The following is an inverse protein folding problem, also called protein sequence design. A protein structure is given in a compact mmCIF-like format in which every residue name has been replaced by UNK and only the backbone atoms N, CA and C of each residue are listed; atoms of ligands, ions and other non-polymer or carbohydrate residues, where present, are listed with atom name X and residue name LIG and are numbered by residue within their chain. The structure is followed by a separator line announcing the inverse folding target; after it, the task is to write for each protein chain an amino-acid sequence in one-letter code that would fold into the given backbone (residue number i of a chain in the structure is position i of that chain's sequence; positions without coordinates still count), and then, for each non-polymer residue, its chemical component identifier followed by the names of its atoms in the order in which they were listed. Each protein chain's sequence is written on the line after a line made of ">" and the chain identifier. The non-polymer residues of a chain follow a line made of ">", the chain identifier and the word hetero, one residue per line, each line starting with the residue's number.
data_IF_814178750031
#
_entry.id   IF_814178750031
#
_cell.length_a   1.000
_cell.length_b   1.000
_cell.length_c   1.000
_cell.angle_alpha   90.00
_cell.angle_beta   90.00
_cell.angle_gamma   90.00
#
_symmetry.space_group_name_H-M   'P 1'
#
loop_
_entity.id
_entity.type
_entity.pdbx_description
1 polymer ?
#
# COMPACT_ATOMS: atom_id res chain seq x y z
N UNK A 1 3.05 -11.68 -22.26
CA UNK A 1 2.79 -10.95 -21.05
C UNK A 1 2.32 -9.31 -21.35
N UNK A 2 1.05 -9.18 -20.92
CA UNK A 2 0.31 -8.05 -20.80
C UNK A 2 0.96 -7.08 -20.00
N UNK A 3 1.84 -6.18 -20.07
CA UNK A 3 1.94 -5.15 -18.86
C UNK A 3 1.27 -3.92 -18.75
N UNK A 4 0.37 -3.78 -17.60
CA UNK A 4 -0.34 -3.10 -17.75
C UNK A 4 0.32 -1.55 -17.43
N UNK A 5 0.75 -0.73 -17.86
CA UNK A 5 0.57 0.42 -17.90
C UNK A 5 -0.04 2.00 -17.56
N UNK A 6 -1.01 1.75 -16.90
CA UNK A 6 -2.38 2.13 -16.52
C UNK A 6 -3.80 2.46 -16.89
N UNK A 7 -4.61 1.82 -16.77
CA UNK A 7 -6.19 1.68 -16.99
C UNK A 7 -6.44 2.45 -15.79
N UNK A 8 -7.26 3.89 -15.44
CA UNK A 8 -7.77 4.34 -14.87
C UNK A 8 -8.70 4.59 -13.56
N UNK A 9 -9.46 3.06 -13.88
CA UNK A 9 -10.53 2.78 -13.37
C UNK A 9 -10.77 1.83 -11.79
N UNK A 10 -9.43 1.30 -11.57
CA UNK A 10 -9.27 0.24 -10.39
C UNK A 10 -8.07 0.48 -9.65
N UNK A 11 -6.91 0.50 -10.11
CA UNK A 11 -5.67 1.13 -8.75
C UNK A 11 -4.72 1.88 -9.79
N UNK A 12 -3.73 2.60 -9.11
CA UNK A 12 -2.67 3.20 -10.09
C UNK A 12 -1.41 2.82 -9.30
N UNK A 13 -0.90 1.60 -9.82
CA UNK A 13 0.06 0.22 -9.97
C UNK A 13 1.20 0.68 -9.77
N UNK A 14 1.46 2.11 -11.01
CA UNK A 14 2.87 2.20 -11.18
C UNK A 14 3.17 3.07 -10.27
N UNK A 15 2.41 3.79 -9.83
CA UNK A 15 3.11 4.60 -8.32
C UNK A 15 3.51 4.19 -7.32
N UNK A 16 2.38 2.97 -6.78
CA UNK A 16 2.88 1.79 -5.55
C UNK A 16 4.21 1.35 -6.13
N UNK A 17 4.22 0.53 -7.37
CA UNK A 17 5.10 0.07 -7.71
C UNK A 17 6.66 0.77 -7.88
N UNK A 18 6.53 1.98 -8.30
CA UNK A 18 7.81 3.23 -7.54
C UNK A 18 8.26 2.76 -6.16
N UNK A 19 6.95 3.37 -5.28
CA UNK A 19 7.29 3.57 -3.96
C UNK A 19 7.82 2.01 -3.15
N UNK A 20 7.43 0.87 -3.43
CA UNK A 20 7.76 -0.29 -3.55
C UNK A 20 9.73 -0.33 -3.40
N UNK A 21 9.51 0.00 -5.47
CA UNK A 21 11.37 -0.17 -5.77
C UNK A 21 11.96 0.81 -5.26
N UNK A 22 12.02 1.75 -4.68
CA UNK A 22 12.58 3.00 -3.56
C UNK A 22 12.77 2.03 -2.10
N UNK A 23 11.72 1.74 -1.81
CA UNK A 23 11.88 1.03 -0.51
C UNK A 23 13.16 0.12 -0.56
N UNK A 24 12.80 -0.69 -1.53
CA UNK A 24 13.92 -2.14 -1.65
C UNK A 24 14.84 -1.58 -2.29
N UNK A 25 15.16 -0.44 -2.83
CA UNK A 25 16.83 -0.35 -3.00
C UNK A 25 17.10 0.47 -2.22
N UNK A 26 16.42 1.00 -0.73
CA UNK A 26 16.71 1.78 0.32
C UNK A 26 17.03 0.53 1.31
N UNK A 27 15.96 -0.70 1.53
CA UNK A 27 16.08 -1.53 2.38
C UNK A 27 16.97 -2.92 1.81
N UNK A 28 17.05 -3.24 0.92
CA UNK A 28 17.48 -4.68 0.00
C UNK A 28 15.71 -5.33 -0.08
N UNK A 29 15.15 -5.66 0.84
CA UNK A 29 13.98 -6.31 1.44
C UNK A 29 13.02 -5.32 1.68
N UNK A 30 12.11 -5.72 1.96
CA UNK A 30 10.55 -5.33 2.78
C UNK A 30 10.03 -5.92 3.58
N UNK A 31 10.29 -7.54 3.21
CA UNK A 31 9.46 -8.17 4.27
C UNK A 31 10.30 -8.29 5.85
N UNK A 32 9.65 -8.26 6.51
CA UNK A 32 9.10 -8.22 7.75
C UNK A 32 9.65 -6.82 8.48
N UNK A 33 9.70 -5.97 7.10
CA UNK A 33 9.59 -4.30 7.80
C UNK A 33 7.90 -3.99 8.25
N UNK A 34 7.54 -3.01 9.26
CA UNK A 34 6.62 -2.69 9.21
C UNK A 34 6.69 -1.15 8.64
N UNK A 35 5.47 -0.74 7.39
CA UNK A 35 5.60 -0.11 7.09
C UNK A 35 4.15 1.11 7.04
N UNK A 36 3.95 2.32 7.83
CA UNK A 36 3.05 3.20 7.88
C UNK A 36 2.46 4.02 6.57
N UNK A 37 1.49 3.89 6.50
CA UNK A 37 0.73 4.79 5.38
C UNK A 37 -0.03 5.56 5.65
N UNK A 38 -0.01 6.79 5.97
CA UNK A 38 -0.33 7.80 6.58
C UNK A 38 -1.47 8.97 5.78
N UNK A 39 -2.65 9.04 6.56
CA UNK A 39 -3.54 9.85 5.67
C UNK A 39 -4.48 9.63 4.85
N UNK A 40 -5.46 10.22 3.54
CA UNK A 40 -6.40 9.46 3.33
C UNK A 40 -6.64 8.59 2.62
N UNK A 41 -6.75 7.29 3.59
CA UNK A 41 -6.60 5.94 2.39
C UNK A 41 -8.16 5.81 1.86
N UNK A 42 -9.33 6.26 2.11
CA UNK A 42 -10.33 5.70 1.70
C UNK A 42 -10.07 6.31 0.15
N UNK A 43 -9.84 7.63 -0.17
CA UNK A 43 -10.27 7.93 -1.18
C UNK A 43 -8.36 7.92 -2.35
N UNK A 44 -7.34 7.72 -1.20
CA UNK A 44 -6.09 7.45 -2.41
C UNK A 44 -6.24 6.17 -3.00
N UNK A 45 -6.09 5.73 -3.99
CA UNK A 45 -5.59 4.50 -4.98
C UNK A 45 -4.53 4.05 -4.87
N UNK A 46 -3.77 5.11 -4.33
CA UNK A 46 -1.94 4.77 -4.09
C UNK A 46 -1.57 4.64 -2.83
N UNK A 47 -2.58 4.96 -1.76
CA UNK A 47 -2.52 4.26 -0.73
C UNK A 47 -3.16 2.97 -0.66
N UNK A 48 -3.74 2.25 -1.15
CA UNK A 48 -4.43 0.60 -1.22
C UNK A 48 -3.44 0.27 -1.94
N UNK A 49 -3.10 0.54 -3.30
CA UNK A 49 -2.20 -0.73 -4.03
C UNK A 49 -0.58 -0.57 -3.19
N UNK A 50 -0.46 0.61 -2.59
CA UNK A 50 0.79 0.45 -1.67
C UNK A 50 0.50 -0.62 -0.58
N UNK A 51 -0.74 -0.56 0.29
CA UNK A 51 -1.23 -1.72 1.04
C UNK A 51 -1.29 -2.98 0.44
N UNK A 52 -1.22 -3.41 -0.31
CA UNK A 52 -1.97 -4.28 -0.74
C UNK A 52 -0.20 -4.74 -1.21
N UNK A 53 0.66 -4.52 -1.78
CA UNK A 53 1.50 -4.53 -2.38
C UNK A 53 2.44 -4.54 -1.29
N UNK A 54 2.74 -3.85 -0.70
CA UNK A 54 3.70 -3.96 0.78
C UNK A 54 2.91 -5.28 1.58
N UNK A 55 2.20 -5.52 1.96
CA UNK A 55 1.76 -6.46 2.49
C UNK A 55 1.72 -8.29 1.63
N UNK A 56 1.54 -8.33 0.47
CA UNK A 56 2.03 -9.25 -0.40
C UNK A 56 3.65 -9.80 -0.76
N UNK A 57 4.11 -8.45 -0.18
CA UNK A 57 5.84 -8.62 -0.09
C UNK A 57 6.18 -8.71 1.31
N UNK A 58 5.27 -9.23 1.90
CA UNK A 58 5.83 -9.93 3.78
C UNK A 58 5.86 -8.49 4.47
N UNK A 59 5.72 -7.29 4.23
CA UNK A 59 5.95 -6.28 5.09
C UNK A 59 4.74 -6.17 5.79
N UNK A 60 5.21 -5.50 7.30
CA UNK A 60 3.79 -5.23 8.09
C UNK A 60 3.52 -3.82 7.63
N UNK A 61 1.92 -4.02 7.65
CA UNK A 61 1.59 -2.76 6.74
C UNK A 61 0.66 -1.99 7.61
N UNK A 62 0.90 -0.67 8.12
CA UNK A 62 -0.28 0.01 9.27
C UNK A 62 -0.41 1.16 8.27
N UNK A 63 -1.71 1.22 8.66
CA UNK A 63 -3.16 2.69 7.97
C UNK A 63 -2.63 2.97 8.97
N UNK A 64 -2.77 4.35 9.10
CA UNK A 64 -2.72 5.66 9.99
C UNK A 64 -3.73 6.58 9.20
N UNK A 65 -4.99 7.13 9.80
CA UNK A 65 -5.89 8.14 9.12
C UNK A 65 -7.25 8.67 10.44
N UNK A 66 -8.15 9.49 10.09
CA UNK A 66 -8.91 9.87 10.96
C UNK A 66 -9.88 8.54 10.37
N UNK A 67 -11.04 8.01 11.30
CA UNK A 67 -11.99 6.58 11.45
C UNK A 67 -13.03 6.87 9.80
N UNK A 68 -13.03 7.99 9.49
CA UNK A 68 -14.01 8.00 8.38
C UNK A 68 -12.97 8.02 7.42
N UNK A 69 -11.81 8.16 7.05
CA UNK A 69 -11.03 7.50 5.51
C UNK A 69 -10.00 6.22 5.84
N UNK A 70 -9.88 5.26 6.95
CA UNK A 70 -9.22 4.20 6.41
C UNK A 70 -10.68 3.04 6.56
N UNK A 71 -10.60 2.37 5.59
CA UNK A 71 -11.66 1.94 5.42
C UNK A 71 -11.39 0.54 5.73
N UNK A 72 -12.41 -0.11 6.66
CA UNK A 72 -12.87 -1.62 6.88
C UNK A 72 -12.37 -2.66 6.66
N UNK A 73 -12.48 -2.33 5.20
CA UNK A 73 -12.18 -3.48 4.18
C UNK A 73 -10.61 -3.81 4.18
N UNK A 74 -9.89 -2.88 4.64
CA UNK A 74 -8.46 -2.63 4.19
C UNK A 74 -7.80 -3.14 6.13
N UNK A 75 -8.44 -3.77 7.03
CA UNK A 75 -8.12 -4.10 8.11
C UNK A 75 -7.65 -4.94 8.04
N UNK A 76 -8.31 -5.95 7.54
CA UNK A 76 -7.65 -7.42 7.08
C UNK A 76 -6.37 -7.58 6.34
N UNK A 77 -5.67 -6.74 5.69
CA UNK A 77 -4.51 -6.73 5.07
C UNK A 77 -3.40 -5.49 5.93
N UNK A 78 -3.86 -5.10 7.17
CA UNK A 78 -3.29 -4.21 7.87
C UNK A 78 -3.15 -4.81 9.23
N UNK A 79 -1.46 -4.69 9.88
CA UNK A 79 -1.25 -5.58 11.45
C UNK A 79 -1.94 -4.49 12.51
N UNK A 80 -2.41 -3.38 12.21
CA UNK A 80 -2.68 -2.46 13.47
C UNK A 80 -3.91 -2.32 13.68
N UNK A 81 -4.68 -1.51 14.69
CA UNK A 81 -6.14 -1.52 14.59
C UNK A 81 -6.24 0.10 14.27
N UNK A 82 -6.98 0.04 13.03
CA UNK A 82 -7.48 1.20 12.16
C UNK A 82 -7.58 2.34 13.15
#
# INVERSE_FOLDING_TARGET
>A
PVINAGDGQHEHPTQALLDIFTLRRRWGDVAGKTVAIVGDIAHSRVARSNAFGLTALGADVVLIGPPALVPTSLEEISSGPG
#
